data_IF_960538890919
#
_entry.id   IF_960538890919
#
_cell.length_a   1.000
_cell.length_b   1.000
_cell.length_c   1.000
_cell.angle_alpha   90.00
_cell.angle_beta   90.00
_cell.angle_gamma   90.00
#
_symmetry.space_group_name_H-M   'P 1'
#
loop_
_entity.id
_entity.type
_entity.pdbx_description
1 polymer ?
#
# COMPACT_ATOMS: atom_id res chain seq x y z
N UNK A 1 11.70 -6.58 0.32
CA UNK A 1 10.78 -6.11 0.83
C UNK A 1 11.08 -5.32 1.86
N UNK A 2 9.93 -4.02 1.57
CA UNK A 2 9.90 -3.04 2.80
C UNK A 2 9.16 -3.82 4.13
N UNK A 3 8.90 -3.15 5.32
CA UNK A 3 8.62 -3.81 6.34
C UNK A 3 7.49 -4.17 6.51
N UNK A 4 6.15 -3.03 5.42
CA UNK A 4 4.84 -3.40 5.43
C UNK A 4 4.62 -4.61 4.66
N UNK A 5 5.41 -4.32 3.40
CA UNK A 5 4.90 -5.24 2.66
C UNK A 5 5.83 -6.66 2.90
N UNK A 6 6.89 -6.84 3.78
CA UNK A 6 6.95 -8.33 4.46
C UNK A 6 5.86 -8.71 5.03
N UNK A 7 4.74 -7.69 5.69
CA UNK A 7 3.47 -8.66 6.87
C UNK A 7 2.46 -8.59 5.86
N UNK A 8 2.48 -7.98 4.60
CA UNK A 8 1.42 -8.12 3.52
C UNK A 8 1.86 -9.46 3.27
N UNK A 9 3.25 -9.76 2.98
CA UNK A 9 3.21 -11.79 2.23
C UNK A 9 3.08 -12.48 2.88
N UNK A 10 3.00 -12.14 4.15
CA UNK A 10 2.02 -13.85 4.61
C UNK A 10 0.59 -13.36 4.74
N UNK A 11 0.04 -13.05 4.13
CA UNK A 11 -1.31 -13.04 3.48
C UNK A 11 -1.79 -13.53 2.37
N UNK A 12 -2.53 -14.11 1.63
CA UNK A 12 -3.08 -14.77 0.57
C UNK A 12 -3.69 -13.59 -0.36
N UNK A 13 -3.08 -13.48 -1.77
CA UNK A 13 -3.99 -12.87 -2.56
C UNK A 13 -5.33 -12.82 -2.43
N UNK A 14 -6.22 -12.04 -2.65
CA UNK A 14 -7.75 -11.82 -2.08
C UNK A 14 -7.86 -11.54 -0.85
N UNK A 15 -6.98 -11.08 0.31
CA UNK A 15 -7.03 -11.23 1.08
C UNK A 15 -7.62 -9.26 1.43
N UNK A 16 -8.66 -9.22 1.98
CA UNK A 16 -9.48 -7.92 2.13
C UNK A 16 -8.84 -7.21 3.22
N UNK A 17 -8.35 -5.57 3.03
CA UNK A 17 -7.51 -4.90 4.23
C UNK A 17 -8.17 -3.88 3.56
N UNK A 18 -7.89 -2.84 5.35
CA UNK A 18 -8.20 -2.13 5.19
C UNK A 18 -7.30 -1.01 5.49
N UNK A 19 -6.46 0.20 4.45
CA UNK A 19 -5.02 0.52 4.42
C UNK A 19 -5.53 2.50 4.50
N UNK A 20 -4.91 3.13 5.52
CA UNK A 20 -4.87 4.24 6.06
C UNK A 20 -3.71 5.09 5.30
N UNK A 21 -3.10 6.18 4.96
CA UNK A 21 -1.89 6.99 4.71
C UNK A 21 -1.85 8.26 6.06
N UNK A 22 -0.77 8.68 5.73
CA UNK A 22 -0.71 9.83 7.03
C UNK A 22 -1.80 11.21 6.45
N UNK A 23 -2.39 11.73 4.81
CA UNK A 23 -3.01 12.82 4.74
C UNK A 23 -4.22 12.09 5.20
N UNK A 24 -4.66 11.44 5.69
CA UNK A 24 -5.97 10.89 6.34
C UNK A 24 -6.90 9.97 4.74
N UNK A 25 -6.27 9.31 3.46
CA UNK A 25 -7.08 8.78 2.77
C UNK A 25 -7.07 7.70 3.19
N UNK A 26 -8.49 7.10 3.37
CA UNK A 26 -8.82 5.50 4.07
C UNK A 26 -9.51 4.81 2.81
N UNK A 27 -8.74 3.57 2.61
CA UNK A 27 -9.78 2.50 1.57
C UNK A 27 -9.91 1.35 1.88
N UNK A 28 -10.55 0.41 1.48
CA UNK A 28 -10.85 -1.01 1.54
C UNK A 28 -10.62 -1.02 0.49
N UNK A 29 -9.45 -2.20 0.39
CA UNK A 29 -8.78 -3.15 -0.62
C UNK A 29 -8.92 -4.70 -0.60
N UNK A 30 -8.14 -4.91 -1.97
CA UNK A 30 -8.28 -6.42 -2.16
C UNK A 30 -6.49 -6.59 -2.51
N UNK A 31 -6.01 -7.80 -1.33
CA UNK A 31 -4.51 -7.89 -1.97
C UNK A 31 -4.82 -8.54 -3.44
N UNK A 32 -4.04 -7.81 -4.50
CA UNK A 32 -4.20 -8.92 -5.28
C UNK A 32 -2.43 -9.19 -6.28
N UNK A 33 -1.38 -8.40 -5.96
CA UNK A 33 0.11 -8.96 -6.17
C UNK A 33 0.90 -8.40 -5.38
N UNK A 34 1.89 -8.86 -5.22
CA UNK A 34 3.29 -8.57 -4.48
C UNK A 34 4.37 -8.80 -5.67
N UNK A 35 4.95 -7.88 -6.31
CA UNK A 35 5.94 -7.91 -7.40
C UNK A 35 7.27 -6.76 -6.54
N UNK A 36 8.37 -6.78 -7.42
CA UNK A 36 9.64 -6.32 -7.53
C UNK A 36 9.59 -5.08 -8.68
N UNK A 37 9.90 -4.03 -8.44
CA UNK A 37 9.70 -3.17 -9.60
C UNK A 37 10.79 -1.78 -8.93
N UNK A 38 10.78 -0.73 -9.70
CA UNK A 38 11.76 0.23 -9.64
C UNK A 38 11.59 1.94 -9.29
N UNK A 39 12.39 2.57 -9.24
CA UNK A 39 11.66 3.88 -9.09
C UNK A 39 12.31 4.58 -10.68
N UNK A 40 12.28 4.12 -11.83
CA UNK A 40 12.46 4.33 -13.32
C UNK A 40 13.73 5.05 -13.72
N UNK A 41 14.40 5.00 -12.40
CA UNK A 41 15.81 5.59 -12.98
C UNK A 41 16.68 4.45 -13.56
N UNK A 42 17.64 5.20 -14.13
CA UNK A 42 18.33 3.95 -14.80
C UNK A 42 19.59 3.38 -14.51
N UNK A 43 19.79 2.33 -14.69
CA UNK A 43 20.47 1.56 -13.73
C UNK A 43 21.77 1.89 -12.77
N UNK A 44 22.49 2.77 -13.47
CA UNK A 44 23.48 3.52 -13.62
C UNK A 44 23.62 4.61 -12.53
N UNK A 45 22.35 5.18 -12.23
CA UNK A 45 22.13 6.18 -11.41
C UNK A 45 22.38 6.12 -10.00
N UNK A 46 23.31 6.86 -9.27
CA UNK A 46 23.04 6.39 -8.02
C UNK A 46 22.15 6.66 -7.02
N UNK A 47 21.17 7.26 -7.46
CA UNK A 47 19.49 7.36 -6.69
C UNK A 47 18.64 6.15 -6.64
N UNK A 48 19.34 5.16 -7.97
CA UNK A 48 18.53 3.72 -8.63
C UNK A 48 18.23 2.90 -7.61
N UNK A 49 16.96 2.30 -6.94
CA UNK A 49 16.16 1.91 -6.16
C UNK A 49 15.22 1.00 -6.28
N UNK A 50 15.53 -0.15 -6.62
CA UNK A 50 15.01 -1.74 -6.58
C UNK A 50 13.91 -1.71 -4.93
N UNK A 51 12.62 -1.92 -5.51
CA UNK A 51 11.80 -2.26 -4.07
C UNK A 51 11.01 -2.67 -4.59
N UNK A 52 9.99 -3.50 -3.35
CA UNK A 52 8.47 -4.23 -3.70
C UNK A 52 7.52 -3.18 -3.77
N UNK A 53 6.73 -3.60 -4.41
CA UNK A 53 5.37 -3.34 -4.44
C UNK A 53 3.93 -4.13 -3.94
N UNK A 54 2.96 -3.59 -3.91
CA UNK A 54 1.90 -4.51 -3.62
C UNK A 54 0.64 -3.77 -4.73
N UNK A 55 0.12 -4.57 -5.50
CA UNK A 55 -1.11 -3.86 -6.42
C UNK A 55 -2.74 -4.39 -5.82
N UNK A 56 -3.51 -3.47 -5.12
CA UNK A 56 -4.49 -4.07 -4.61
C UNK A 56 -5.71 -3.41 -5.40
N UNK A 57 -6.72 -4.02 -5.43
CA UNK A 57 -7.83 -3.56 -6.15
C UNK A 57 -8.53 -2.48 -4.77
N UNK A 58 -8.86 -1.51 -5.49
CA UNK A 58 -10.11 -0.79 -5.06
C UNK A 58 -11.18 -1.01 -4.20
N UNK A 59 -11.64 -1.38 -3.14
CA UNK A 59 -13.30 -1.86 -3.37
C UNK A 59 -14.14 -1.05 -2.75
N UNK A 60 -13.34 0.12 -1.72
CA UNK A 60 -14.75 1.61 -1.46
C UNK A 60 -13.23 2.74 -1.50
N UNK A 61 -13.74 3.42 -1.26
CA UNK A 61 -12.80 4.59 -0.60
C UNK A 61 -13.78 5.84 0.35
N UNK A 62 -13.43 5.00 1.95
CA UNK A 62 -13.98 5.08 2.81
C UNK A 62 -13.63 6.91 3.66
N UNK A 63 -12.40 7.37 3.02
CA UNK A 63 -12.03 9.02 3.30
C UNK A 63 -11.05 8.84 2.30
N UNK A 64 -11.18 10.45 1.57
CA UNK A 64 -10.48 11.31 0.90
C UNK A 64 -10.19 12.69 0.76
N UNK A 65 -9.46 13.20 1.99
CA UNK A 65 -9.51 14.64 2.24
C UNK A 65 -8.38 15.22 1.52
N UNK A 66 -7.85 14.58 1.03
CA UNK A 66 -6.98 15.58 -0.58
C UNK A 66 -7.81 15.09 -1.96
N UNK A 67 -8.63 14.73 -2.06
CA UNK A 67 -8.85 14.33 -3.41
C UNK A 67 -8.27 13.78 -4.30
N UNK A 68 -7.71 13.10 -4.02
CA UNK A 68 -6.77 12.65 -5.14
C UNK A 68 -7.88 11.62 -5.88
N UNK A 69 -7.01 11.84 -7.49
CA UNK A 69 -8.71 10.90 -8.20
C UNK A 69 -8.09 9.36 -8.10
N UNK A 70 -8.79 8.60 -7.50
CA UNK A 70 -9.13 7.17 -7.47
C UNK A 70 -10.66 6.60 -7.72
N UNK A 71 -10.37 5.69 -8.19
CA UNK A 71 -11.83 4.80 -8.33
C UNK A 71 -12.41 3.93 -7.87
N UNK A 72 -13.18 3.28 -7.60
CA UNK A 72 -13.64 1.49 -7.04
C UNK A 72 -13.49 0.56 -8.06
N UNK A 73 -12.86 -0.54 -7.89
CA UNK A 73 -12.25 -1.42 -8.90
C UNK A 73 -11.37 -1.17 -9.84
N UNK A 74 -10.38 -0.33 -9.91
CA UNK A 74 -9.70 0.25 -10.39
C UNK A 74 -7.98 -0.74 -9.13
N UNK A 75 -6.67 -0.83 -9.86
CA UNK A 75 -5.86 -0.95 -9.11
C UNK A 75 -4.91 -0.04 -8.53
N UNK A 76 -4.24 0.15 -7.28
CA UNK A 76 -3.70 0.80 -6.71
C UNK A 76 -2.19 -0.14 -6.28
N UNK A 77 -1.25 0.85 -6.71
CA UNK A 77 -0.14 0.35 -6.16
C UNK A 77 0.28 0.83 -5.11
N UNK A 78 0.76 0.25 -3.83
CA UNK A 78 1.36 0.82 -2.56
C UNK A 78 2.31 -0.05 -2.54
N UNK A 79 3.78 0.91 -2.38
CA UNK A 79 5.15 0.76 -2.20
C UNK A 79 5.69 1.40 -1.31
N UNK A 80 7.07 1.98 -0.64
CA UNK A 80 7.59 2.98 0.22
C UNK A 80 7.58 4.12 -0.56
N UNK A 81 7.34 4.30 -1.57
CA UNK A 81 7.24 5.80 -2.03
C UNK A 81 6.09 6.34 -1.55
N UNK A 82 4.71 5.52 -1.37
CA UNK A 82 3.73 6.14 -0.89
C UNK A 82 3.22 5.14 0.28
N UNK A 83 3.94 5.08 1.10
CA UNK A 83 4.07 4.09 2.11
C UNK A 83 2.62 4.69 2.91
N UNK A 84 1.64 3.63 3.67
CA UNK A 84 0.73 3.23 4.29
C UNK A 84 0.91 4.24 5.83
N UNK A 85 0.63 4.92 6.56
CA UNK A 85 0.73 5.15 7.86
C UNK A 85 -0.38 3.35 9.19
N UNK A 86 -0.97 2.98 8.39
CA UNK A 86 -1.64 1.73 9.17
C UNK A 86 -2.53 0.83 8.45
N UNK A 87 -2.30 -0.34 8.49
CA UNK A 87 -3.19 -1.41 7.75
C UNK A 87 -3.67 -2.75 8.61
N UNK A 88 -4.99 -2.44 8.60
CA UNK A 88 -5.75 -3.45 9.35
C UNK A 88 -6.59 -4.55 8.56
N UNK A 89 -6.69 -5.61 8.62
CA UNK A 89 -7.66 -6.53 8.44
C UNK A 89 -9.05 -6.24 8.36
N UNK A 90 -10.28 -6.93 7.42
CA UNK A 90 -11.59 -6.67 7.49
C UNK A 90 -12.23 -6.31 8.95
N UNK A 91 -11.49 -7.42 9.92
CA UNK A 91 -12.03 -7.32 10.77
C UNK A 91 -11.46 -6.20 12.00
N UNK A 92 -10.99 -5.35 11.59
CA UNK A 92 -10.45 -4.54 12.30
C UNK A 92 -9.34 -4.84 13.37
N UNK A 93 -8.82 -5.94 12.85
CA UNK A 93 -7.32 -6.20 13.83
C UNK A 93 -6.19 -5.49 13.19
N UNK A 94 -5.30 -4.63 13.76
CA UNK A 94 -4.45 -3.45 13.01
C UNK A 94 -3.16 -4.86 13.01
N UNK A 95 -2.86 -4.98 11.61
CA UNK A 95 -0.95 -5.61 11.37
C UNK A 95 0.07 -5.28 10.88
N UNK A 96 -0.47 -3.43 10.90
CA UNK A 96 0.72 -2.92 11.09
C UNK A 96 0.78 -1.31 11.33
N UNK A 97 2.20 -0.90 11.39
CA UNK A 97 1.78 0.90 11.62
C UNK A 97 2.72 1.35 11.59
N UNK A 98 3.01 2.54 11.23
CA UNK A 98 4.60 3.09 10.99
C UNK A 98 4.86 3.72 12.40
N UNK A 99 5.77 3.35 12.82
CA UNK A 99 6.28 3.81 14.21
C UNK A 99 6.85 4.77 13.81
N UNK A 100 7.45 5.60 13.17
CA UNK A 100 8.32 6.40 12.72
C UNK A 100 7.08 7.85 12.58
N UNK A 101 5.50 7.36 13.00
CA UNK A 101 4.68 9.00 13.27
C UNK A 101 4.60 9.59 14.33
N UNK A 102 5.83 10.40 15.02
CA UNK A 102 6.20 11.25 15.60
C UNK A 102 6.64 12.37 15.14
#
# INVERSE_FOLDING_TARGET
MDEFTKVLNHYPNGTKLIIEWKDGLRIKGLLDTIYETDDGLELEDEDYDEYFACALKILSIENNPSGKVLSENTLLEVSKQNKPSKIFLENGVSIWQDMNDK
#
